data_IF_199383969270
#
_entry.id   IF_199383969270
#
_cell.length_a   1.000
_cell.length_b   1.000
_cell.length_c   1.000
_cell.angle_alpha   90.00
_cell.angle_beta   90.00
_cell.angle_gamma   90.00
#
_symmetry.space_group_name_H-M   'P 1'
#
loop_
_entity.id
_entity.type
_entity.pdbx_description
1 polymer ?
#
# COMPACT_ATOMS: atom_id res chain seq x y z
N UNK A 1 -23.71 -2.64 -27.68
CA UNK A 1 -23.29 -2.94 -26.97
C UNK A 1 -24.50 -2.57 -25.59
N UNK A 2 -24.62 -3.60 -24.60
CA UNK A 2 -25.72 -3.51 -24.00
C UNK A 2 -25.18 -2.65 -22.55
N UNK A 3 -25.87 -2.19 -21.78
CA UNK A 3 -25.85 -0.77 -21.18
C UNK A 3 -25.16 -1.79 -20.01
N UNK A 4 -25.18 -3.27 -19.26
CA UNK A 4 -24.82 -3.34 -18.58
C UNK A 4 -23.86 -4.26 -18.73
N UNK A 5 -23.38 -4.25 -20.05
CA UNK A 5 -21.86 -5.00 -20.24
C UNK A 5 -20.95 -3.68 -20.11
N UNK A 6 -21.28 -2.29 -19.96
CA UNK A 6 -20.72 -1.19 -20.51
C UNK A 6 -20.95 -1.24 -19.09
N UNK A 7 -21.24 -1.27 -17.91
CA UNK A 7 -21.24 -1.42 -16.27
C UNK A 7 -20.35 -2.07 -16.12
N UNK A 8 -20.40 -3.81 -16.22
CA UNK A 8 -19.32 -4.68 -15.75
C UNK A 8 -17.88 -4.19 -16.06
N UNK A 9 -17.99 -3.78 -17.39
CA UNK A 9 -15.97 -3.20 -17.71
C UNK A 9 -15.83 -2.28 -16.80
N UNK A 10 -16.55 -1.34 -16.22
CA UNK A 10 -16.33 0.02 -15.56
C UNK A 10 -15.79 -0.81 -14.44
N UNK A 11 -16.95 -1.40 -13.30
CA UNK A 11 -16.50 -2.13 -12.22
C UNK A 11 -15.32 -3.04 -12.24
N UNK A 12 -14.81 -4.00 -13.47
CA UNK A 12 -14.16 -4.58 -13.41
C UNK A 12 -12.80 -3.53 -13.37
N UNK A 13 -12.86 -2.50 -14.22
CA UNK A 13 -11.40 -1.69 -14.13
C UNK A 13 -11.01 -1.35 -12.79
N UNK A 14 -12.08 -0.88 -11.79
CA UNK A 14 -12.16 -0.07 -10.68
C UNK A 14 -11.40 -1.13 -9.98
N UNK A 15 -12.16 -2.38 -10.07
CA UNK A 15 -11.44 -3.07 -8.80
C UNK A 15 -10.14 -4.03 -9.29
N UNK A 16 -9.79 -4.02 -10.40
CA UNK A 16 -8.39 -4.31 -10.87
C UNK A 16 -7.66 -2.72 -10.23
N UNK A 17 -7.26 -1.86 -10.45
CA UNK A 17 -7.66 -0.14 -9.87
C UNK A 17 -6.80 -0.44 -8.42
N UNK A 18 -8.31 -0.26 -7.66
CA UNK A 18 -8.21 -0.50 -6.54
C UNK A 18 -7.34 -2.09 -5.81
N UNK A 19 -7.76 -2.94 -6.28
CA UNK A 19 -6.50 -4.02 -6.00
C UNK A 19 -4.91 -4.03 -6.21
N UNK A 20 -4.54 -2.57 -7.21
CA UNK A 20 -3.50 -2.71 -7.29
C UNK A 20 -2.84 -1.60 -6.31
N UNK A 21 -3.74 -0.94 -5.99
CA UNK A 21 -3.59 0.09 -5.00
C UNK A 21 -3.35 -0.34 -3.50
N UNK A 22 -3.88 -1.47 -3.00
CA UNK A 22 -3.52 -2.34 -1.91
C UNK A 22 -2.10 -2.96 -1.80
N UNK A 23 -1.76 -3.23 -2.89
CA UNK A 23 -0.82 -4.00 -3.26
C UNK A 23 0.63 -2.88 -3.13
N UNK A 24 0.15 -1.51 -3.35
CA UNK A 24 1.47 -0.54 -3.61
C UNK A 24 1.60 0.28 -2.07
N UNK A 25 0.26 -0.09 -1.12
CA UNK A 25 0.40 0.81 0.16
C UNK A 25 1.44 0.99 1.37
N UNK A 26 2.17 0.02 0.72
CA UNK A 26 3.22 -0.48 1.82
C UNK A 26 2.50 -0.57 3.56
N UNK A 27 3.72 -1.14 4.60
CA UNK A 27 3.10 -1.72 5.58
C UNK A 27 2.61 -0.03 6.37
N UNK A 28 1.62 -0.41 7.06
CA UNK A 28 0.40 0.98 7.89
C UNK A 28 1.43 1.36 9.03
N UNK A 29 1.54 -0.77 9.56
CA UNK A 29 2.74 0.10 10.73
C UNK A 29 3.79 -0.79 10.64
N UNK A 30 4.93 -0.14 10.46
CA UNK A 30 6.22 -0.35 9.68
C UNK A 30 7.01 0.74 10.01
N UNK A 31 8.81 0.27 10.36
CA UNK A 31 9.85 1.08 10.52
C UNK A 31 10.15 1.40 8.65
N UNK A 32 9.91 2.79 8.48
CA UNK A 32 10.39 3.13 7.50
C UNK A 32 12.04 3.54 7.67
N UNK A 33 12.26 3.58 6.71
CA UNK A 33 14.11 4.00 6.55
C UNK A 33 13.80 5.29 5.29
N UNK A 34 14.31 6.17 6.32
CA UNK A 34 14.25 7.85 5.72
C UNK A 34 15.47 8.60 6.28
N UNK A 35 16.48 9.51 5.37
CA UNK A 35 17.36 10.11 5.60
C UNK A 35 18.63 9.36 6.19
N UNK A 36 18.57 7.70 6.15
CA UNK A 36 19.32 6.67 7.05
C UNK A 36 19.32 6.47 8.56
N UNK A 37 17.59 7.16 8.71
CA UNK A 37 17.11 6.78 10.13
C UNK A 37 15.97 5.70 10.29
N UNK A 38 15.55 4.87 10.73
CA UNK A 38 14.25 4.25 11.26
C UNK A 38 13.25 5.38 11.48
N UNK A 39 12.67 5.53 11.14
CA UNK A 39 11.22 6.30 11.18
C UNK A 39 10.08 5.72 11.47
N UNK A 40 9.61 5.73 12.84
CA UNK A 40 8.05 4.80 12.43
C UNK A 40 7.08 5.26 11.85
N UNK A 41 5.93 4.87 10.92
CA UNK A 41 4.87 4.18 10.30
C UNK A 41 3.98 3.86 10.66
N UNK A 42 3.04 4.41 11.59
CA UNK A 42 2.14 3.90 12.11
C UNK A 42 2.17 4.10 13.24
N UNK A 43 1.98 2.85 14.04
CA UNK A 43 2.05 2.01 15.27
C UNK A 43 2.92 0.60 14.92
N UNK A 44 4.36 0.56 14.83
CA UNK A 44 4.76 -0.47 14.61
C UNK A 44 4.95 -1.51 15.77
N UNK A 45 4.19 -2.79 15.82
CA UNK A 45 4.65 -3.55 16.97
C UNK A 45 5.38 -4.57 17.10
N UNK A 46 6.77 -4.63 16.34
CA UNK A 46 8.13 -4.56 15.82
C UNK A 46 9.25 -3.41 16.83
N UNK A 47 10.22 -3.97 17.40
CA UNK A 47 10.84 -3.06 18.21
C UNK A 47 11.74 -2.41 16.75
N UNK A 48 12.69 -1.12 17.17
CA UNK A 48 13.36 -0.41 16.10
C UNK A 48 14.13 -1.22 15.69
N UNK A 49 14.27 -1.22 14.71
CA UNK A 49 15.93 -2.38 14.23
C UNK A 49 16.69 -1.60 14.70
N UNK A 50 18.24 -1.98 14.84
CA UNK A 50 19.49 -1.64 15.60
C UNK A 50 20.25 -0.97 14.01
N UNK A 51 21.06 0.15 14.53
CA UNK A 51 21.65 0.73 13.65
C UNK A 51 20.79 1.42 12.68
N UNK A 52 21.65 2.44 11.61
CA UNK A 52 21.20 2.83 10.68
C UNK A 52 20.64 2.48 9.29
N UNK A 53 20.05 2.66 8.47
CA UNK A 53 18.74 2.05 7.72
C UNK A 53 20.11 2.43 6.35
N UNK A 54 20.03 1.83 5.16
CA UNK A 54 20.10 2.13 3.64
C UNK A 54 18.94 3.05 3.03
#
# INVERSE_FOLDING_TARGET
MSKGRIFIIWFAIGFVLAAGLVFLRGGEDAWLCENGEWVPHGYPSAPKPEGNCE
#
